data_IF_330700548691
#
_entry.id   IF_330700548691
#
_cell.length_a   1.000
_cell.length_b   1.000
_cell.length_c   1.000
_cell.angle_alpha   90.00
_cell.angle_beta   90.00
_cell.angle_gamma   90.00
#
_symmetry.space_group_name_H-M   'P 1'
#
loop_
_entity.id
_entity.type
_entity.pdbx_description
1 polymer ?
#
# COMPACT_ATOMS: atom_id res chain seq x y z
N UNK A 1 -9.09 -6.74 -11.37
CA UNK A 1 -8.03 -7.73 -10.29
C UNK A 1 -8.36 -7.70 -8.84
N UNK A 2 -8.23 -9.22 -8.68
CA UNK A 2 -8.95 -9.08 -7.19
C UNK A 2 -8.66 -8.80 -6.25
N UNK A 3 -9.43 -8.76 -5.29
CA UNK A 3 -8.58 -7.70 -3.79
C UNK A 3 -8.36 -8.74 -2.83
N UNK A 4 -6.85 -9.00 -2.74
CA UNK A 4 -6.31 -9.98 -2.00
C UNK A 4 -5.64 -9.06 -1.35
N UNK A 5 -5.21 -7.53 -1.18
CA UNK A 5 -4.17 -6.89 -0.29
C UNK A 5 -4.46 -6.85 0.96
N UNK A 6 -6.36 -6.51 1.25
CA UNK A 6 -6.85 -6.22 2.26
C UNK A 6 -6.41 -7.25 3.94
N UNK A 7 -6.95 -8.50 3.26
CA UNK A 7 -6.88 -9.57 4.38
C UNK A 7 -5.35 -9.73 5.20
N UNK A 8 -4.49 -9.18 3.88
CA UNK A 8 -2.70 -9.33 4.64
C UNK A 8 -2.65 -8.32 5.47
N UNK A 9 -3.50 -7.06 5.11
CA UNK A 9 -3.35 -5.69 6.24
C UNK A 9 -4.25 -5.82 7.53
N UNK A 10 -5.22 -6.70 7.35
CA UNK A 10 -6.25 -6.79 8.59
C UNK A 10 -5.17 -7.82 9.59
N UNK A 11 -4.44 -8.99 9.18
CA UNK A 11 -3.89 -9.79 9.42
C UNK A 11 -2.80 -9.47 10.29
N UNK A 12 -1.72 -8.23 9.27
CA UNK A 12 -0.76 -8.21 10.16
C UNK A 12 -1.00 -7.03 11.43
N UNK A 13 -2.09 -6.23 11.77
CA UNK A 13 -2.76 -5.42 12.59
C UNK A 13 -3.49 -6.35 13.56
N UNK A 14 -3.44 -7.59 12.96
CA UNK A 14 -3.92 -8.46 14.10
C UNK A 14 -2.82 -8.75 15.19
N UNK A 15 -1.91 -9.36 14.25
CA UNK A 15 -0.57 -10.10 14.64
C UNK A 15 0.05 -8.65 15.79
N UNK A 16 -0.05 -7.91 15.26
CA UNK A 16 0.91 -6.46 16.00
C UNK A 16 0.04 -6.15 17.24
N UNK A 17 -0.95 -6.23 16.93
CA UNK A 17 -1.81 -6.26 18.52
C UNK A 17 -1.33 -7.65 19.65
N UNK A 18 -0.84 -8.46 19.23
CA UNK A 18 -1.24 -9.77 19.83
C UNK A 18 0.14 -9.65 20.83
N UNK A 19 0.69 -9.22 19.93
CA UNK A 19 2.43 -9.12 20.33
C UNK A 19 2.91 -7.85 21.31
N UNK A 20 1.96 -7.27 21.24
CA UNK A 20 1.95 -5.61 22.22
C UNK A 20 1.03 -6.11 23.36
N UNK A 21 0.62 -7.58 23.10
CA UNK A 21 -0.63 -7.95 24.83
C UNK A 21 0.06 -9.05 25.24
N UNK A 22 1.60 -9.66 24.86
CA UNK A 22 1.94 -10.95 25.50
C UNK A 22 2.98 -10.45 26.71
N UNK A 23 2.62 -10.78 27.97
CA UNK A 23 4.05 -10.80 29.01
C UNK A 23 5.09 -11.57 27.87
N UNK A 24 6.15 -10.51 28.38
CA UNK A 24 7.28 -11.51 27.67
C UNK A 24 8.11 -12.62 28.49
N UNK A 25 7.57 -13.01 29.91
CA UNK A 25 7.90 -13.96 30.77
C UNK A 25 6.96 -15.64 30.48
N UNK A 26 6.26 -15.99 29.93
CA UNK A 26 5.96 -17.74 29.89
C UNK A 26 5.60 -17.93 28.55
N UNK A 27 5.83 -17.26 27.59
CA UNK A 27 5.90 -17.88 26.30
C UNK A 27 7.05 -18.77 25.66
N UNK A 28 7.37 -19.93 25.03
CA UNK A 28 8.80 -20.38 24.82
C UNK A 28 9.28 -19.40 23.51
N UNK A 29 10.61 -19.13 23.89
CA UNK A 29 11.61 -18.66 22.50
C UNK A 29 11.68 -18.75 21.26
N UNK A 30 11.08 -20.10 21.25
CA UNK A 30 10.89 -20.60 19.82
C UNK A 30 10.08 -20.22 19.10
N UNK A 31 8.21 -19.73 19.97
CA UNK A 31 7.49 -19.53 19.53
C UNK A 31 7.75 -17.87 19.06
N UNK A 32 8.48 -16.98 19.93
CA UNK A 32 8.40 -15.49 19.87
C UNK A 32 9.16 -15.45 18.51
N UNK A 33 10.17 -16.18 18.15
CA UNK A 33 10.88 -16.05 16.65
C UNK A 33 9.86 -16.49 15.65
N UNK A 34 9.42 -17.27 15.65
CA UNK A 34 8.30 -17.85 14.10
C UNK A 34 7.34 -16.39 14.34
N UNK A 35 6.84 -15.94 15.60
CA UNK A 35 6.00 -15.20 15.46
C UNK A 35 6.22 -13.67 15.16
N UNK A 36 7.72 -13.37 15.17
CA UNK A 36 8.53 -12.15 14.50
C UNK A 36 8.65 -12.08 13.44
N UNK A 37 9.49 -13.52 12.92
CA UNK A 37 9.63 -13.75 11.41
C UNK A 37 8.51 -13.46 10.72
N UNK A 38 7.25 -14.18 11.22
CA UNK A 38 5.91 -14.03 10.36
C UNK A 38 5.60 -12.31 10.00
N UNK A 39 6.30 -11.86 11.22
CA UNK A 39 5.47 -10.29 11.30
C UNK A 39 6.62 -9.79 9.99
N UNK A 40 7.46 -9.75 10.23
CA UNK A 40 8.74 -9.44 9.29
C UNK A 40 8.33 -9.71 7.91
N UNK A 41 7.91 -10.91 7.73
CA UNK A 41 7.79 -10.91 6.24
C UNK A 41 6.35 -10.24 5.57
N UNK A 42 5.62 -10.19 6.76
CA UNK A 42 4.09 -9.49 6.13
C UNK A 42 4.31 -8.13 6.19
N UNK A 43 5.08 -7.27 6.58
CA UNK A 43 5.61 -6.44 6.54
C UNK A 43 6.35 -5.62 5.17
N UNK A 44 7.44 -6.35 5.48
CA UNK A 44 8.02 -6.46 3.48
C UNK A 44 6.87 -6.66 2.69
N UNK A 45 6.21 -7.56 2.55
CA UNK A 45 5.44 -7.61 1.58
C UNK A 45 4.48 -6.85 1.33
N UNK A 46 4.07 -5.78 2.49
CA UNK A 46 3.08 -4.72 2.33
C UNK A 46 4.18 -3.63 1.96
N UNK A 47 5.41 -3.22 1.94
CA UNK A 47 5.71 -2.01 1.53
C UNK A 47 6.16 -2.22 0.17
N UNK A 48 6.58 -3.76 -0.32
CA UNK A 48 6.81 -4.06 -1.92
C UNK A 48 5.78 -3.72 -2.59
N UNK A 49 4.13 -3.95 -1.71
CA UNK A 49 3.20 -3.91 -2.90
C UNK A 49 2.92 -1.92 -3.19
N UNK A 50 3.09 -1.33 -1.99
CA UNK A 50 3.02 0.05 -2.02
C UNK A 50 3.94 0.80 -3.09
N UNK A 51 5.21 0.07 -2.88
CA UNK A 51 6.11 0.55 -4.00
C UNK A 51 5.96 0.17 -5.50
N UNK A 52 5.49 -1.23 -6.02
CA UNK A 52 4.48 -1.22 -6.94
C UNK A 52 3.50 -0.50 -7.42
N UNK A 53 2.71 0.17 -6.37
CA UNK A 53 1.47 1.01 -7.21
C UNK A 53 2.04 2.02 -7.19
N UNK A 54 3.05 2.83 -6.85
CA UNK A 54 3.64 4.17 -7.00
C UNK A 54 4.41 3.61 -8.41
N UNK A 55 5.42 2.91 -8.40
CA UNK A 55 5.71 2.42 -9.60
C UNK A 55 5.06 2.49 -11.06
N UNK A 56 3.73 2.09 -10.78
CA UNK A 56 2.92 2.02 -11.60
C UNK A 56 1.99 3.49 -11.93
N UNK A 57 1.97 4.33 -11.27
CA UNK A 57 1.27 5.82 -11.29
C UNK A 57 2.60 6.32 -11.95
N UNK A 58 4.35 6.39 -11.62
CA UNK A 58 5.36 6.71 -11.93
C UNK A 58 5.35 6.39 -13.69
N UNK A 59 5.23 5.02 -14.01
CA UNK A 59 4.67 4.81 -15.23
C UNK A 59 3.87 5.58 -16.38
N UNK A 60 2.89 5.71 -15.87
CA UNK A 60 2.04 6.42 -16.52
C UNK A 60 2.30 7.88 -16.75
N UNK A 61 3.09 8.52 -15.96
CA UNK A 61 3.05 10.24 -16.15
C UNK A 61 4.08 9.97 -17.14
N UNK A 62 5.07 8.79 -17.03
CA UNK A 62 6.16 8.72 -18.10
C UNK A 62 5.49 8.74 -19.37
N UNK A 63 4.45 7.89 -19.67
CA UNK A 63 4.32 7.90 -21.10
C UNK A 63 3.13 8.91 -21.64
N UNK A 64 2.43 9.66 -20.56
CA UNK A 64 1.84 11.01 -20.74
C UNK A 64 3.47 11.58 -21.39
N UNK A 65 4.48 11.99 -20.40
CA UNK A 65 5.72 13.14 -20.66
C UNK A 65 5.89 12.50 -22.20
N UNK A 66 6.14 11.27 -22.40
CA UNK A 66 6.43 10.61 -23.45
C UNK A 66 6.08 10.85 -24.90
N UNK A 67 4.18 10.79 -25.15
CA UNK A 67 3.42 10.95 -25.92
C UNK A 67 3.75 12.98 -26.25
N UNK A 68 3.58 13.21 -25.01
CA UNK A 68 3.41 14.89 -25.01
C UNK A 68 5.23 15.23 -25.63
N UNK A 69 6.22 14.42 -25.91
CA UNK A 69 7.48 14.67 -26.60
C UNK A 69 7.87 14.31 -28.05
N UNK A 70 6.67 13.15 -28.56
CA UNK A 70 6.65 12.80 -29.94
C UNK A 70 5.77 14.11 -30.47
N UNK A 71 6.28 13.48 -31.44
CA UNK A 71 5.41 14.34 -32.71
C UNK A 71 4.20 14.07 -33.05
N UNK A 72 3.08 13.77 -32.55
CA UNK A 72 2.41 13.24 -32.98
C UNK A 72 0.97 13.65 -33.73
N UNK A 73 1.68 15.30 -33.64
CA UNK A 73 1.08 15.97 -35.10
C UNK A 73 0.75 15.48 -36.16
N UNK A 74 2.36 14.56 -36.78
CA UNK A 74 2.68 14.38 -37.64
C UNK A 74 1.99 12.79 -38.21
N UNK A 75 2.00 12.34 -37.35
CA UNK A 75 1.25 10.76 -37.22
C UNK A 75 0.12 10.71 -38.22
N UNK A 76 -0.64 9.79 -39.06
CA UNK A 76 -1.56 9.61 -40.04
C UNK A 76 -2.25 9.89 -39.04
N UNK A 77 -3.49 10.41 -39.42
CA UNK A 77 -5.13 10.89 -38.96
C UNK A 77 -5.09 9.27 -37.57
N UNK A 78 -5.53 8.16 -38.25
CA UNK A 78 -5.59 6.77 -37.40
C UNK A 78 -4.70 6.79 -36.07
N UNK A 79 -3.20 6.99 -36.24
CA UNK A 79 -2.17 7.06 -35.32
C UNK A 79 -2.81 7.98 -34.48
N UNK A 80 -3.09 9.35 -34.56
CA UNK A 80 -3.06 10.39 -34.04
C UNK A 80 -4.13 9.76 -32.87
N UNK A 81 -5.26 9.25 -33.55
CA UNK A 81 -6.59 9.13 -33.03
C UNK A 81 -6.35 7.78 -31.80
N UNK A 82 -5.20 6.72 -32.03
CA UNK A 82 -4.62 5.99 -31.02
C UNK A 82 -3.88 6.76 -30.01
N UNK A 83 -2.95 8.02 -30.01
CA UNK A 83 -2.08 8.35 -29.39
C UNK A 83 -3.03 9.66 -28.57
N UNK A 84 -3.73 10.23 -29.01
CA UNK A 84 -5.20 10.55 -28.14
C UNK A 84 -5.81 9.96 -27.30
N UNK A 85 -6.00 8.86 -27.42
CA UNK A 85 -6.96 7.94 -26.68
C UNK A 85 -5.34 7.58 -25.30
N UNK A 86 -4.68 7.35 -26.26
CA UNK A 86 -3.42 6.65 -24.87
C UNK A 86 -3.16 7.68 -24.01
N UNK A 87 -3.12 9.37 -24.23
CA UNK A 87 -2.99 9.95 -23.45
C UNK A 87 -4.06 10.23 -22.64
N UNK A 88 -5.46 10.26 -23.07
CA UNK A 88 -6.21 10.44 -22.03
C UNK A 88 -6.40 9.48 -21.21
N UNK A 89 -5.76 8.18 -20.93
CA UNK A 89 -5.84 7.20 -20.59
C UNK A 89 -4.61 6.97 -19.10
N UNK A 90 -3.62 7.73 -20.19
CA UNK A 90 -2.55 7.80 -18.93
C UNK A 90 -2.63 9.59 -17.69
N UNK A 91 -3.28 10.42 -18.44
CA UNK A 91 -4.30 11.00 -17.53
C UNK A 91 -4.96 11.08 -16.58
N UNK A 92 -5.81 10.13 -16.39
CA UNK A 92 -6.77 9.05 -15.61
C UNK A 92 -5.53 8.44 -14.35
N UNK A 93 -5.60 8.88 -13.05
CA UNK A 93 -4.91 8.32 -12.32
C UNK A 93 -5.24 6.61 -11.99
N UNK A 94 -4.51 5.54 -12.35
CA UNK A 94 -4.87 4.42 -12.36
C UNK A 94 -4.22 4.13 -11.07
N UNK A 95 -4.21 4.82 -9.70
CA UNK A 95 -4.11 4.35 -8.16
C UNK A 95 -5.00 2.77 -8.07
N UNK A 96 -3.90 2.14 -8.07
CA UNK A 96 -4.14 1.06 -7.38
C UNK A 96 -5.28 0.96 -6.27
N UNK A 97 -6.87 0.78 -6.08
CA UNK A 97 -7.89 1.40 -5.58
C UNK A 97 -8.48 0.35 -5.20
N UNK A 98 -8.40 -0.28 -3.70
CA UNK A 98 -9.33 -1.44 -2.77
C UNK A 98 -10.17 -0.92 -2.32
N UNK A 99 -11.15 -1.65 -1.98
CA UNK A 99 -12.75 -1.61 -1.38
C UNK A 99 -13.49 -1.12 -1.94
N UNK A 100 -13.10 -1.43 -3.30
CA UNK A 100 -14.60 -0.90 -3.91
C UNK A 100 -13.98 0.74 -4.40
N UNK A 101 -13.16 1.36 -4.80
CA UNK A 101 -12.42 2.46 -4.72
C UNK A 101 -12.60 3.94 -3.78
N UNK A 102 -12.76 2.61 -2.56
CA UNK A 102 -13.11 3.83 -1.40
C UNK A 102 -11.45 4.28 -0.76
N UNK A 103 -10.30 3.33 -1.14
CA UNK A 103 -9.00 3.50 -0.79
C UNK A 103 -8.41 3.39 -2.03
N UNK A 104 -7.30 4.63 -2.02
CA UNK A 104 -5.63 4.86 -2.93
C UNK A 104 -4.96 4.25 -1.95
N UNK A 105 -4.10 3.18 -2.36
CA UNK A 105 -3.27 2.64 -2.19
C UNK A 105 -2.09 3.59 -2.45
N UNK A 106 -1.66 4.25 -1.69
CA UNK A 106 -0.08 5.36 -1.57
C UNK A 106 0.23 5.11 -0.24
N UNK A 107 2.19 5.88 0.05
CA UNK A 107 2.64 5.87 0.94
C UNK A 107 2.06 6.82 1.81
N UNK A 108 1.10 7.52 1.54
CA UNK A 108 0.24 8.34 2.51
C UNK A 108 -0.91 7.48 3.28
N UNK A 109 -1.29 6.63 2.20
CA UNK A 109 -2.69 5.73 3.08
C UNK A 109 -1.57 4.66 4.32
N UNK A 110 -0.71 4.01 4.10
CA UNK A 110 0.45 3.61 4.60
C UNK A 110 0.71 4.29 5.94
N UNK A 111 1.22 5.38 5.98
CA UNK A 111 2.18 6.25 6.90
C UNK A 111 0.61 6.85 7.82
N UNK A 112 -0.43 6.89 7.41
CA UNK A 112 -1.64 7.03 7.91
C UNK A 112 -2.29 5.97 9.03
N UNK A 113 -2.05 4.79 8.32
CA UNK A 113 -2.55 3.46 8.88
C UNK A 113 -1.45 3.18 9.88
N UNK A 114 -0.28 3.49 10.00
CA UNK A 114 1.15 3.61 11.03
C UNK A 114 0.30 4.72 12.27
N UNK A 115 0.48 5.77 11.61
CA UNK A 115 0.18 6.64 12.85
C UNK A 115 -1.25 5.90 13.87
N UNK A 116 -2.00 5.78 12.97
CA UNK A 116 -2.84 5.39 13.44
C UNK A 116 -2.84 4.20 14.88
N UNK A 117 -2.22 3.07 14.22
CA UNK A 117 -1.97 1.81 15.16
C UNK A 117 -0.73 2.75 16.51
N UNK A 118 0.06 3.27 16.53
CA UNK A 118 0.74 4.23 17.33
C UNK A 118 0.13 4.65 18.05
N UNK A 119 -0.94 5.37 17.84
CA UNK A 119 -2.13 6.37 18.62
C UNK A 119 -2.69 5.43 19.51
N UNK A 120 -3.29 4.43 18.84
CA UNK A 120 -4.39 3.02 19.54
C UNK A 120 -3.74 2.62 20.62
N UNK A 121 -2.23 2.25 20.47
CA UNK A 121 -1.66 1.56 21.04
C UNK A 121 -1.22 2.82 22.15
N UNK A 122 -1.03 4.04 21.82
CA UNK A 122 -0.80 5.11 23.32
C UNK A 122 -2.02 4.68 24.03
N UNK A 123 -3.06 4.77 23.53
CA UNK A 123 -4.02 5.08 24.04
C UNK A 123 -4.38 3.47 25.13
N UNK A 124 -4.35 2.57 25.22
CA UNK A 124 -4.37 1.21 25.47
C UNK A 124 -3.02 1.08 26.75
N UNK A 125 -2.07 2.31 26.17
CA UNK A 125 -0.60 2.16 27.21
C UNK A 125 -1.37 2.94 28.22
N UNK A 126 -1.75 4.17 27.93
CA UNK A 126 -1.94 5.15 29.24
C UNK A 126 -3.59 4.74 30.08
N UNK A 127 -4.44 3.95 29.63
CA UNK A 127 -5.73 3.59 30.15
C UNK A 127 -5.16 2.36 31.22
N UNK A 128 -4.12 1.27 30.30
CA UNK A 128 -3.40 0.60 31.77
C UNK A 128 -2.59 0.85 33.02
N UNK A 129 -1.71 2.08 32.55
CA UNK A 129 -1.11 2.85 33.34
C UNK A 129 -1.85 3.77 34.68
N UNK A 130 -3.68 3.66 34.61
CA UNK A 130 -4.12 4.45 35.62
C UNK A 130 -4.95 2.71 36.76
N UNK A 131 -4.33 2.07 36.61
CA UNK A 131 -5.12 0.69 37.25
C UNK A 131 -3.89 0.12 38.62
#
# INVERSE_FOLDING_TARGET
>A
MKIIAIPWLILWLFIMSEVATMPLTEVPLAVQLRTYAVCGTLYVGSVKFIRESERMNECQEMVARAIYQSEWYRLSSRNRRMVCVMLRRSQRPTHISCLNNMMIIDYKLFTGINKFFYSLLNCMKNVRGRH
#
